data_IF_560298366898
#
_entry.id   IF_560298366898
#
_cell.length_a   1.000
_cell.length_b   1.000
_cell.length_c   1.000
_cell.angle_alpha   90.00
_cell.angle_beta   90.00
_cell.angle_gamma   90.00
#
_symmetry.space_group_name_H-M   'P 1'
#
loop_
_entity.id
_entity.type
_entity.pdbx_description
1 polymer ?
#
# COMPACT_ATOMS: atom_id res chain seq x y z
N UNK A 1 31.59 7.57 -7.09
CA UNK A 1 30.57 7.32 -7.23
C UNK A 1 29.39 6.96 -5.99
N UNK A 2 28.36 7.60 -6.28
CA UNK A 2 27.54 7.97 -4.90
C UNK A 2 26.57 6.89 -5.39
N UNK A 3 25.73 6.47 -4.50
CA UNK A 3 24.58 5.34 -4.32
C UNK A 3 23.13 6.04 -4.47
N UNK A 4 22.93 5.72 -5.54
CA UNK A 4 21.03 5.70 -5.74
C UNK A 4 20.20 5.43 -5.18
N UNK A 5 19.27 5.25 -4.37
CA UNK A 5 18.38 4.67 -3.49
C UNK A 5 17.25 5.29 -3.99
N UNK A 6 15.73 4.64 -4.48
CA UNK A 6 14.60 4.65 -4.68
C UNK A 6 14.03 4.86 -3.23
N UNK A 7 13.48 6.09 -3.19
CA UNK A 7 12.73 6.82 -1.85
C UNK A 7 11.05 6.45 -2.33
N UNK A 8 11.19 5.46 -1.54
CA UNK A 8 9.83 5.48 -1.26
C UNK A 8 9.75 5.25 0.44
N UNK A 9 9.00 6.27 0.97
CA UNK A 9 8.53 6.58 2.10
C UNK A 9 8.48 5.26 3.07
N UNK A 10 9.46 4.55 3.79
CA UNK A 10 9.88 3.42 3.74
C UNK A 10 10.19 3.42 5.98
N UNK A 11 8.91 3.00 6.26
CA UNK A 11 9.00 3.12 7.83
C UNK A 11 9.60 1.59 8.40
N UNK A 12 10.49 1.20 9.15
CA UNK A 12 10.94 0.38 9.96
C UNK A 12 10.20 0.05 11.45
N UNK A 13 9.73 -1.33 11.69
CA UNK A 13 9.36 -1.58 13.16
C UNK A 13 9.25 -2.98 13.22
N UNK A 14 10.22 -2.99 14.64
CA UNK A 14 10.39 -4.61 15.45
C UNK A 14 10.10 -4.40 16.50
N UNK A 15 8.96 -4.95 16.97
CA UNK A 15 8.91 -5.65 18.38
C UNK A 15 6.91 -5.89 18.76
N UNK A 16 6.93 -7.41 18.85
CA UNK A 16 5.42 -7.56 18.73
C UNK A 16 5.33 -8.15 20.00
N UNK A 17 4.07 -7.62 21.02
CA UNK A 17 2.98 -8.01 21.09
C UNK A 17 1.77 -6.62 21.59
N UNK A 18 2.47 -5.53 22.01
CA UNK A 18 1.32 -4.78 22.11
C UNK A 18 0.25 -3.77 20.69
N UNK A 19 0.83 -4.44 19.38
CA UNK A 19 0.49 -4.25 18.15
C UNK A 19 -0.79 -3.96 17.64
N UNK A 20 -2.01 -4.28 18.03
CA UNK A 20 -2.94 -3.85 17.68
C UNK A 20 -3.32 -2.91 17.85
N UNK A 21 -3.25 -2.48 19.26
CA UNK A 21 -4.08 -0.85 19.24
C UNK A 21 -2.85 0.31 18.52
N UNK A 22 -1.95 -0.26 18.35
CA UNK A 22 -0.81 0.99 17.78
C UNK A 22 -0.94 0.57 16.17
N UNK A 23 -1.37 -0.44 15.75
CA UNK A 23 -2.08 -0.50 13.97
C UNK A 23 -3.01 0.21 13.89
N UNK A 24 -4.07 0.12 14.66
CA UNK A 24 -4.79 0.77 14.71
C UNK A 24 -5.40 2.84 14.05
N UNK A 25 -4.43 2.79 15.22
CA UNK A 25 -4.19 4.23 15.51
C UNK A 25 -3.03 5.05 14.40
N UNK A 26 -2.33 3.86 13.96
CA UNK A 26 -1.23 4.33 12.63
C UNK A 26 -2.16 4.05 11.21
N UNK A 27 -3.37 3.89 10.93
CA UNK A 27 -4.21 4.23 10.09
C UNK A 27 -4.50 5.40 9.93
N UNK A 28 -5.18 5.65 11.22
CA UNK A 28 -5.46 7.24 11.13
C UNK A 28 -4.53 8.24 10.71
N UNK A 29 -3.84 8.09 11.23
CA UNK A 29 -2.31 8.98 10.65
C UNK A 29 -2.47 8.83 9.31
N UNK A 30 -2.47 7.93 8.63
CA UNK A 30 -2.50 7.96 7.18
C UNK A 30 -3.30 8.53 6.58
N UNK A 31 -4.35 8.11 6.99
CA UNK A 31 -5.63 8.78 6.71
C UNK A 31 -5.71 10.51 6.24
N UNK A 32 -5.31 10.61 7.77
CA UNK A 32 -4.98 12.28 8.00
C UNK A 32 -3.71 12.80 7.22
N UNK A 33 -2.66 12.37 6.80
CA UNK A 33 -1.66 12.35 5.72
C UNK A 33 -2.25 12.49 4.27
N UNK A 34 -3.10 11.60 3.89
CA UNK A 34 -4.18 11.29 2.30
C UNK A 34 -4.70 12.54 2.57
N UNK A 35 -5.62 13.15 3.41
CA UNK A 35 -6.49 13.91 3.41
C UNK A 35 -5.77 15.24 2.88
N UNK A 36 -5.14 15.38 4.08
CA UNK A 36 -3.93 16.61 4.04
C UNK A 36 -3.42 16.72 2.22
N UNK A 37 -2.76 15.26 1.71
CA UNK A 37 -1.92 15.82 0.35
C UNK A 37 -3.49 15.83 -0.83
N UNK A 38 -4.10 15.19 -0.63
CA UNK A 38 -5.60 15.52 -1.53
C UNK A 38 -5.65 16.95 -1.37
N UNK A 39 -5.89 18.06 -0.47
CA UNK A 39 -6.28 19.10 0.05
C UNK A 39 -5.13 20.27 -0.39
N UNK A 40 -4.12 19.82 0.18
CA UNK A 40 -2.54 20.70 -0.12
C UNK A 40 -2.12 20.80 -1.56
N UNK A 41 -1.73 19.65 -2.00
CA UNK A 41 -0.58 18.68 -2.83
C UNK A 41 -1.11 19.12 -4.11
N UNK A 42 -2.43 18.18 -3.96
CA UNK A 42 -2.79 17.41 -5.56
C UNK A 42 -3.62 19.04 -6.30
N UNK A 43 -4.07 19.74 -5.55
CA UNK A 43 -4.22 21.03 -6.74
C UNK A 43 -3.19 21.74 -7.02
N UNK A 44 -2.29 21.66 -6.32
CA UNK A 44 -0.99 22.55 -6.78
C UNK A 44 -0.22 21.51 -7.96
N UNK A 45 0.16 20.14 -7.66
CA UNK A 45 0.21 19.24 -8.84
C UNK A 45 -0.13 18.88 -9.98
N UNK A 46 -1.86 19.58 -9.77
CA UNK A 46 -2.14 19.44 -11.13
C UNK A 46 -2.37 21.02 -12.57
N UNK A 47 -2.02 21.69 -11.19
CA UNK A 47 -1.60 23.37 -11.73
C UNK A 47 -0.34 22.93 -12.48
N UNK A 48 0.61 22.40 -11.72
CA UNK A 48 2.37 22.58 -12.51
C UNK A 48 2.32 21.44 -13.52
N UNK A 49 1.45 20.39 -13.40
CA UNK A 49 1.36 19.57 -14.45
C UNK A 49 0.85 19.77 -16.12
N UNK A 50 -0.26 21.10 -15.63
CA UNK A 50 -0.88 21.92 -16.77
C UNK A 50 -0.29 22.87 -17.18
N UNK A 51 0.77 23.31 -16.52
CA UNK A 51 1.81 24.46 -17.16
C UNK A 51 3.01 23.20 -18.22
N UNK A 52 3.64 22.30 -17.39
CA UNK A 52 4.70 21.60 -18.06
C UNK A 52 4.10 21.00 -19.56
N UNK A 53 2.80 20.62 -19.49
CA UNK A 53 2.04 20.19 -20.52
C UNK A 53 2.03 21.30 -21.64
N UNK A 54 1.57 22.26 -21.29
CA UNK A 54 1.16 23.48 -22.07
C UNK A 54 2.47 24.19 -22.85
N UNK A 55 3.71 23.57 -21.81
CA UNK A 55 5.07 24.67 -22.68
C UNK A 55 5.67 23.19 -23.70
N UNK A 56 5.07 22.17 -23.50
CA UNK A 56 5.67 21.09 -24.04
C UNK A 56 5.40 21.24 -25.66
N UNK A 57 5.96 20.84 -26.91
CA UNK A 57 5.20 20.54 -27.92
C UNK A 57 4.92 19.14 -27.96
N UNK A 58 4.22 18.49 -29.27
CA UNK A 58 3.60 17.86 -28.99
C UNK A 58 4.40 15.97 -29.00
N UNK A 59 6.07 16.35 -29.55
CA UNK A 59 6.53 15.17 -29.42
C UNK A 59 7.56 14.68 -28.28
N UNK A 60 7.67 15.93 -27.32
CA UNK A 60 8.04 15.94 -26.08
C UNK A 60 7.35 15.86 -25.54
N UNK A 61 5.71 15.93 -25.20
CA UNK A 61 4.75 15.86 -24.55
C UNK A 61 4.29 14.27 -24.28
N UNK A 62 4.68 13.62 -25.54
CA UNK A 62 4.52 12.04 -26.29
C UNK A 62 5.28 11.16 -25.03
N UNK A 63 6.69 12.19 -25.42
CA UNK A 63 8.09 11.35 -24.53
C UNK A 63 8.09 11.37 -22.57
N UNK A 64 7.63 12.38 -22.81
CA UNK A 64 6.67 13.24 -21.20
C UNK A 64 5.82 12.08 -21.00
N UNK A 65 4.25 11.68 -21.85
CA UNK A 65 3.53 10.99 -21.17
C UNK A 65 4.03 9.17 -20.96
N UNK A 66 5.12 9.08 -21.50
CA UNK A 66 5.43 8.05 -21.79
C UNK A 66 6.29 7.57 -21.19
N UNK A 67 6.87 8.87 -20.60
CA UNK A 67 7.61 8.47 -19.04
C UNK A 67 6.97 8.23 -18.12
N UNK A 68 5.95 8.87 -17.74
CA UNK A 68 4.65 9.21 -16.90
C UNK A 68 4.32 8.01 -16.70
N UNK A 69 3.58 7.41 -17.94
CA UNK A 69 3.40 5.44 -17.66
C UNK A 69 4.31 4.58 -16.75
N UNK A 70 5.32 4.66 -17.72
CA UNK A 70 6.76 3.84 -16.98
C UNK A 70 6.62 4.20 -15.35
N UNK A 71 6.75 5.45 -15.01
CA UNK A 71 6.90 5.51 -13.38
C UNK A 71 5.75 5.09 -12.92
N UNK A 72 4.67 5.45 -12.91
CA UNK A 72 3.72 4.48 -12.71
C UNK A 72 3.24 2.65 -12.61
N UNK A 73 4.09 2.34 -13.94
CA UNK A 73 3.90 0.89 -13.58
C UNK A 73 5.10 0.47 -12.86
N UNK A 74 6.21 1.29 -12.77
CA UNK A 74 7.41 0.94 -11.63
C UNK A 74 7.23 1.36 -10.43
N UNK A 75 6.61 2.07 -9.67
CA UNK A 75 5.92 2.06 -8.56
C UNK A 75 4.99 1.07 -8.32
N UNK A 76 4.23 0.81 -9.19
CA UNK A 76 3.56 -0.86 -8.63
C UNK A 76 4.22 -2.31 -8.29
N UNK A 77 5.57 -1.61 -9.62
CA UNK A 77 6.21 -3.43 -9.24
C UNK A 77 6.56 -3.00 -7.87
N UNK A 78 7.56 -1.85 -7.89
CA UNK A 78 8.17 -1.52 -6.79
C UNK A 78 7.11 -1.76 -5.21
N UNK A 79 5.97 -1.35 -5.46
CA UNK A 79 5.17 -1.78 -4.35
C UNK A 79 4.88 -2.97 -4.04
N UNK A 80 4.64 -3.94 -4.72
CA UNK A 80 4.61 -5.49 -5.14
C UNK A 80 5.91 -6.01 -4.68
N UNK A 81 7.01 -5.58 -5.28
CA UNK A 81 8.30 -6.01 -4.35
C UNK A 81 8.33 -5.87 -3.19
N UNK A 82 7.85 -4.24 -2.45
CA UNK A 82 8.05 -4.45 -0.92
C UNK A 82 7.01 -5.48 0.06
N UNK A 83 5.78 -5.65 -0.97
CA UNK A 83 5.13 -6.19 -0.37
C UNK A 83 5.32 -7.98 -0.29
N UNK A 84 6.09 -8.05 -1.01
CA UNK A 84 6.69 -10.14 -1.20
C UNK A 84 8.15 -9.39 -0.70
N UNK A 85 8.52 -9.09 -0.11
CA UNK A 85 9.80 -8.33 0.38
C UNK A 85 9.73 -8.90 2.05
N UNK A 86 10.21 -10.30 2.20
CA UNK A 86 10.71 -10.65 4.07
C UNK A 86 11.62 -10.26 4.01
N UNK A 87 12.02 -9.52 4.59
CA UNK A 87 13.58 -9.54 5.59
C UNK A 87 14.26 -10.67 5.90
N UNK A 88 14.74 -11.39 5.33
CA UNK A 88 15.61 -12.34 5.75
C UNK A 88 16.62 -12.06 6.78
N UNK A 89 15.81 -12.48 8.00
CA UNK A 89 16.13 -11.93 9.70
C UNK A 89 17.72 -12.63 9.56
N UNK A 90 18.16 -13.68 9.35
CA UNK A 90 19.55 -14.56 8.92
C UNK A 90 20.49 -13.65 8.46
N UNK A 91 20.36 -13.12 7.24
CA UNK A 91 21.30 -12.33 6.30
C UNK A 91 21.49 -11.22 6.23
N UNK A 92 21.90 -10.17 7.69
CA UNK A 92 21.77 -9.09 7.69
C UNK A 92 23.49 -8.38 6.89
N UNK A 93 23.90 -9.36 6.01
CA UNK A 93 25.23 -9.02 5.31
C UNK A 93 24.91 -8.61 3.45
N UNK A 94 23.66 -9.46 3.50
CA UNK A 94 23.64 -9.50 2.06
C UNK A 94 23.93 -7.84 1.51
N UNK A 95 25.30 -7.98 0.76
CA UNK A 95 25.64 -6.26 0.11
C UNK A 95 24.26 -6.46 -0.88
N UNK A 96 23.72 -5.63 -1.17
CA UNK A 96 22.65 -5.02 -1.96
C UNK A 96 23.59 -5.05 -3.36
N UNK A 97 22.88 -6.23 -4.45
CA UNK A 97 23.65 -5.87 -5.47
C UNK A 97 23.89 -5.04 -5.98
N UNK A 98 24.78 -4.86 -6.91
CA UNK A 98 24.88 -3.69 -8.15
C UNK A 98 24.12 -3.49 -8.74
N UNK A 99 23.21 -4.38 -9.67
CA UNK A 99 22.30 -4.19 -10.32
C UNK A 99 20.33 -3.92 -8.99
N UNK A 100 20.63 -3.28 -9.29
CA UNK A 100 18.63 -2.55 -8.88
C UNK A 100 18.05 -2.07 -10.01
N UNK A 101 17.11 -3.10 -10.49
CA UNK A 101 16.79 -3.24 -11.75
C UNK A 101 15.69 -1.33 -11.92
N UNK A 102 15.34 -1.14 -10.66
CA UNK A 102 14.55 -0.13 -10.56
C UNK A 102 15.61 1.30 -10.45
N UNK A 103 16.70 1.19 -10.42
CA UNK A 103 17.73 2.26 -10.49
C UNK A 103 18.12 2.49 -11.97
N UNK A 104 18.21 1.66 -12.58
CA UNK A 104 18.16 1.48 -14.02
C UNK A 104 17.36 2.27 -14.49
N UNK A 105 16.04 1.78 -14.57
CA UNK A 105 14.81 2.17 -14.93
C UNK A 105 14.37 4.05 -14.68
N UNK A 106 14.93 4.34 -13.55
CA UNK A 106 15.19 5.56 -12.84
C UNK A 106 15.99 6.37 -13.46
N UNK A 107 16.95 5.74 -13.69
CA UNK A 107 18.14 6.79 -14.66
C UNK A 107 17.97 6.68 -16.01
N UNK A 108 17.13 5.40 -16.84
CA UNK A 108 16.75 5.96 -18.27
C UNK A 108 15.36 6.44 -18.43
N UNK A 109 14.16 7.04 -17.85
CA UNK A 109 13.82 7.81 -17.37
C UNK A 109 14.59 9.69 -17.28
N UNK A 110 15.01 9.50 -16.63
CA UNK A 110 15.76 10.52 -16.04
C UNK A 110 16.99 11.17 -17.57
N UNK A 111 17.36 10.47 -18.22
CA UNK A 111 17.98 10.74 -19.77
C UNK A 111 16.89 11.03 -20.85
N UNK A 112 16.08 10.28 -20.78
CA UNK A 112 14.95 10.40 -21.81
C UNK A 112 14.49 12.17 -21.66
N UNK A 113 13.99 12.72 -20.13
CA UNK A 113 13.60 13.78 -19.49
C UNK A 113 15.04 14.80 -19.74
N UNK A 114 16.15 14.68 -19.62
CA UNK A 114 16.92 15.56 -19.96
C UNK A 114 16.90 16.54 -21.16
N UNK A 115 16.47 16.28 -22.22
CA UNK A 115 16.91 17.33 -23.20
C UNK A 115 15.93 17.55 -23.08
N UNK A 116 14.59 17.59 -22.47
CA UNK A 116 13.31 18.62 -23.06
C UNK A 116 13.42 19.85 -21.54
N UNK A 117 13.70 19.51 -20.59
CA UNK A 117 14.61 20.29 -19.59
C UNK A 117 15.49 21.38 -20.11
N UNK A 118 16.23 20.85 -20.99
CA UNK A 118 17.62 21.56 -20.89
C UNK A 118 16.75 22.41 -22.58
N UNK A 119 15.73 22.43 -23.48
CA UNK A 119 15.21 23.06 -24.31
C UNK A 119 13.91 23.90 -23.56
N UNK A 120 13.77 23.93 -22.28
CA UNK A 120 13.04 24.30 -21.71
C UNK A 120 13.43 25.19 -20.61
N UNK A 121 14.80 25.47 -20.41
CA UNK A 121 15.71 25.90 -19.17
C UNK A 121 14.99 26.88 -18.63
N UNK A 122 14.91 28.15 -19.06
CA UNK A 122 13.95 29.26 -17.99
C UNK A 122 12.83 28.80 -17.84
N UNK A 123 12.04 28.16 -17.82
CA UNK A 123 10.83 27.86 -17.51
C UNK A 123 10.74 26.63 -16.40
N UNK A 124 11.70 25.74 -16.40
CA UNK A 124 12.22 25.09 -15.62
C UNK A 124 13.29 25.29 -14.79
N UNK A 125 13.57 26.85 -14.39
CA UNK A 125 13.95 27.38 -13.44
C UNK A 125 13.21 27.97 -12.68
N UNK A 126 12.29 28.79 -13.60
CA UNK A 126 11.36 29.60 -12.49
C UNK A 126 10.58 28.29 -11.49
N UNK A 127 9.89 27.21 -12.81
CA UNK A 127 9.35 26.41 -11.93
C UNK A 127 9.59 25.55 -10.52
N UNK A 128 10.99 25.45 -10.57
CA UNK A 128 11.90 24.80 -9.56
C UNK A 128 12.32 25.77 -8.33
N UNK A 129 11.85 27.21 -8.47
CA UNK A 129 12.01 28.02 -7.51
C UNK A 129 10.78 28.26 -6.85
N UNK A 130 9.46 27.94 -7.83
CA UNK A 130 8.14 27.87 -6.92
C UNK A 130 7.84 26.47 -6.39
N UNK A 131 8.23 25.12 -7.09
CA UNK A 131 7.94 24.11 -6.06
C UNK A 131 9.09 23.90 -4.83
N UNK A 132 9.96 24.98 -4.88
CA UNK A 132 10.86 24.33 -3.97
C UNK A 132 10.40 24.31 -2.30
N UNK A 133 9.85 25.83 -2.27
CA UNK A 133 9.05 26.58 -0.91
C UNK A 133 7.84 25.62 -0.45
N UNK A 134 7.13 25.55 -1.32
CA UNK A 134 6.07 24.35 -0.93
C UNK A 134 6.56 23.24 -0.68
N UNK A 135 7.55 22.47 -1.73
CA UNK A 135 7.52 21.30 -1.29
C UNK A 135 8.52 21.07 0.29
N UNK A 136 9.10 22.28 0.67
CA UNK A 136 9.42 22.24 2.17
C UNK A 136 8.23 22.41 3.36
N UNK A 137 7.45 23.17 3.05
CA UNK A 137 6.24 23.53 3.86
C UNK A 137 5.21 21.95 3.89
N UNK A 138 5.24 21.54 2.90
CA UNK A 138 4.36 20.15 2.83
C UNK A 138 5.25 18.71 4.01
N UNK A 139 6.80 19.07 3.42
CA UNK A 139 7.63 18.40 4.37
C UNK A 139 7.10 18.64 5.75
N UNK A 140 7.69 19.97 6.09
CA UNK A 140 7.15 20.27 7.40
C UNK A 140 6.06 20.25 8.02
N UNK A 141 5.01 20.23 7.32
CA UNK A 141 3.37 19.65 7.68
C UNK A 141 3.65 18.06 7.85
N UNK A 142 3.83 17.40 7.15
CA UNK A 142 3.63 16.44 7.34
C UNK A 142 4.64 15.47 8.38
N UNK A 143 5.55 16.17 8.56
CA UNK A 143 6.78 15.93 9.82
C UNK A 143 5.88 16.49 11.31
N UNK A 144 5.26 17.05 11.38
CA UNK A 144 4.34 17.66 12.26
C UNK A 144 3.45 17.06 12.41
N UNK A 145 2.39 16.11 11.67
CA UNK A 145 1.14 15.31 11.83
C UNK A 145 1.80 14.35 12.57
N UNK A 146 3.35 13.76 11.77
CA UNK A 146 3.84 12.57 12.42
C UNK A 146 4.52 12.50 13.95
N UNK A 147 4.69 14.06 14.25
CA UNK A 147 4.79 14.08 15.65
C UNK A 147 4.11 13.73 16.87
N UNK A 148 2.83 15.17 15.79
CA UNK A 148 1.68 15.21 17.16
C UNK A 148 1.17 13.80 17.75
N UNK A 149 0.78 13.25 16.58
CA UNK A 149 0.04 11.90 16.51
C UNK A 149 1.31 10.72 16.90
N UNK A 150 1.98 10.91 17.06
CA UNK A 150 3.06 10.38 18.07
C UNK A 150 3.09 10.14 19.80
N UNK A 151 3.08 11.48 19.76
CA UNK A 151 2.78 11.92 20.87
C UNK A 151 1.01 11.79 21.95
N UNK A 152 0.26 11.54 20.74
CA UNK A 152 -0.95 11.39 21.68
C UNK A 152 -0.85 9.76 21.47
N UNK A 153 -0.69 8.91 20.53
CA UNK A 153 -0.88 7.29 19.99
C UNK A 153 0.24 6.32 20.89
N UNK A 154 1.24 6.96 21.13
CA UNK A 154 2.52 6.16 21.52
C UNK A 154 2.31 6.59 23.17
N UNK A 155 2.14 5.85 24.00
CA UNK A 155 2.18 5.76 25.43
C UNK A 155 3.50 5.75 25.47
N UNK A 156 4.19 7.05 26.29
CA UNK A 156 5.40 6.75 26.53
C UNK A 156 5.54 5.81 27.76
N UNK A 157 6.51 4.22 27.22
CA UNK A 157 6.91 3.24 28.14
C UNK A 157 7.10 4.23 29.57
N UNK A 158 6.65 3.83 30.33
CA UNK A 158 6.71 4.36 31.97
C UNK A 158 8.03 3.86 32.55
N UNK A 159 9.63 4.69 32.20
CA UNK A 159 10.29 3.94 32.71
C UNK A 159 10.13 4.49 34.32
N UNK A 160 9.81 3.60 34.77
CA UNK A 160 9.73 3.45 36.33
C UNK A 160 11.39 3.96 36.71
N UNK A 161 11.93 5.10 37.64
CA UNK A 161 12.50 5.39 38.01
C UNK A 161 13.86 4.45 38.64
N UNK A 162 13.50 3.17 38.30
CA UNK A 162 14.91 2.35 39.39
C UNK A 162 15.15 1.68 38.04
N UNK A 163 16.52 2.19 37.66
CA UNK A 163 17.21 2.60 36.16
C UNK A 163 18.01 1.58 35.89
N UNK A 164 17.75 0.09 36.38
CA UNK A 164 18.58 -0.75 36.11
C UNK A 164 17.71 -1.90 35.21
N UNK A 165 16.86 -1.63 34.78
CA UNK A 165 16.19 -2.96 33.79
C UNK A 165 15.33 -1.68 33.29
N UNK A 166 15.22 -0.63 33.18
CA UNK A 166 14.68 -0.58 31.75
C UNK A 166 15.60 -0.70 30.42
N UNK A 167 15.13 -1.24 29.59
CA UNK A 167 16.18 -2.18 28.44
C UNK A 167 16.68 -0.86 27.86
N UNK A 168 18.34 -0.47 28.09
CA UNK A 168 18.69 0.72 27.53
C UNK A 168 17.97 -0.01 25.77
N UNK A 169 17.12 1.24 25.86
CA UNK A 169 16.40 1.56 24.24
C UNK A 169 17.55 2.70 23.50
N UNK A 170 18.63 1.61 23.22
CA UNK A 170 19.13 1.97 22.22
C UNK A 170 20.16 3.62 22.32
N UNK A 171 20.59 3.78 23.32
CA UNK A 171 21.79 4.68 23.28
C UNK A 171 22.89 4.19 23.04
N UNK A 172 23.06 2.65 22.39
CA UNK A 172 24.27 2.49 21.45
C UNK A 172 24.92 4.08 21.21
N UNK A 173 26.20 3.40 21.79
CA UNK A 173 27.10 4.75 21.28
C UNK A 173 27.57 4.28 19.83
N UNK A 174 26.86 4.40 19.24
CA UNK A 174 27.29 3.34 17.70
C UNK A 174 27.03 4.72 17.46
N UNK A 175 27.99 5.65 16.74
CA UNK A 175 28.14 6.46 15.78
C UNK A 175 28.08 6.00 14.32
N UNK A 176 27.09 5.11 14.24
CA UNK A 176 26.72 4.57 13.13
C UNK A 176 26.45 5.84 12.49
N UNK A 177 27.38 6.51 11.19
CA UNK A 177 26.68 7.83 10.67
C UNK A 177 25.05 7.67 10.28
N UNK A 178 24.15 7.80 11.21
CA UNK A 178 22.54 7.64 11.02
C UNK A 178 23.02 8.45 9.33
N UNK A 179 22.34 8.09 8.21
CA UNK A 179 22.86 8.10 6.98
C UNK A 179 22.51 10.21 6.74
N UNK A 180 23.20 10.73 6.68
CA UNK A 180 22.43 12.26 6.24
C UNK A 180 21.56 12.14 5.73
N UNK A 181 20.27 12.51 6.43
CA UNK A 181 19.03 12.68 6.26
C UNK A 181 19.28 13.20 4.77
N UNK A 182 18.09 12.06 3.97
CA UNK A 182 17.86 12.53 2.17
C UNK A 182 18.10 13.44 2.23
N UNK A 183 19.56 13.83 1.84
CA UNK A 183 20.33 14.85 1.13
C UNK A 183 19.00 15.38 -0.35
N UNK A 184 19.07 13.97 -0.69
CA UNK A 184 18.31 14.08 -1.97
C UNK A 184 16.42 14.36 -2.23
N UNK A 185 15.93 14.72 -1.14
CA UNK A 185 14.75 15.26 -0.66
C UNK A 185 15.00 17.04 -1.05
N UNK A 186 16.48 17.24 -0.76
CA UNK A 186 15.94 18.52 -0.87
C UNK A 186 17.05 19.20 -2.04
N UNK A 187 17.30 18.40 -3.31
CA UNK A 187 17.42 18.79 -4.53
C UNK A 187 16.54 19.17 -5.17
N UNK A 188 16.58 20.59 -5.93
CA UNK A 188 15.37 20.95 -6.69
C UNK A 188 15.00 20.20 -7.98
N UNK A 189 16.14 19.70 -8.33
CA UNK A 189 16.09 18.42 -9.41
C UNK A 189 15.59 17.45 -9.39
N UNK A 190 15.80 16.64 -8.55
CA UNK A 190 14.97 15.67 -7.97
C UNK A 190 13.18 15.84 -7.17
N UNK A 191 12.87 17.21 -7.18
CA UNK A 191 11.70 17.68 -6.67
C UNK A 191 10.76 18.14 -8.13
N UNK A 192 11.46 18.55 -9.14
CA UNK A 192 11.11 19.14 -10.52
C UNK A 192 10.59 17.74 -11.03
N UNK A 193 11.96 16.46 -11.49
CA UNK A 193 11.15 15.23 -11.62
C UNK A 193 9.89 14.62 -11.30
N UNK A 194 9.69 14.90 -9.85
CA UNK A 194 9.11 13.85 -9.57
C UNK A 194 7.05 14.66 -9.75
N UNK A 195 7.40 16.05 -10.02
CA UNK A 195 6.55 16.54 -10.41
C UNK A 195 6.36 16.72 -11.64
N UNK A 196 6.97 16.13 -13.02
CA UNK A 196 7.07 15.70 -14.35
C UNK A 196 6.41 14.19 -14.58
N UNK A 197 7.57 13.11 -13.89
CA UNK A 197 6.68 12.11 -13.61
C UNK A 197 5.42 11.49 -12.95
N UNK A 198 4.49 12.67 -12.54
CA UNK A 198 3.50 12.63 -11.47
C UNK A 198 2.13 12.69 -13.01
N UNK A 199 1.70 11.60 -13.70
CA UNK A 199 0.54 11.24 -14.50
C UNK A 199 -1.01 11.69 -13.87
N UNK A 200 -1.00 12.27 -12.47
CA UNK A 200 -2.52 12.96 -12.01
C UNK A 200 -3.19 12.24 -11.46
N UNK A 201 -2.65 11.16 -10.88
CA UNK A 201 -3.66 9.79 -10.33
C UNK A 201 -3.59 10.47 -8.73
N UNK A 202 -4.35 10.36 -8.28
CA UNK A 202 -4.42 10.12 -7.04
C UNK A 202 -3.76 9.09 -6.18
N UNK A 203 -3.07 9.84 -5.02
CA UNK A 203 -2.12 9.11 -3.91
C UNK A 203 -2.96 7.91 -3.34
N UNK A 204 -4.11 7.68 -3.62
CA UNK A 204 -4.80 6.47 -2.87
C UNK A 204 -4.25 5.27 -3.77
N UNK A 205 -3.78 5.08 -4.52
CA UNK A 205 -2.98 3.78 -4.98
C UNK A 205 -2.07 3.73 -4.24
N UNK A 206 -1.23 4.67 -4.08
CA UNK A 206 0.15 4.47 -3.00
C UNK A 206 -0.48 4.27 -1.68
N UNK A 207 -1.38 4.65 -1.07
CA UNK A 207 -2.04 4.56 0.43
C UNK A 207 -2.72 2.87 0.76
N UNK A 208 -3.87 2.74 -0.34
CA UNK A 208 -3.85 0.96 -0.38
C UNK A 208 -3.04 0.22 -0.90
N UNK A 209 -1.64 0.86 -1.08
CA UNK A 209 -0.78 -0.16 -1.36
C UNK A 209 0.19 -0.36 -0.30
N UNK A 210 0.21 0.18 0.54
CA UNK A 210 0.39 -0.09 2.14
C UNK A 210 -0.60 -0.70 3.09
N UNK A 211 -1.92 -1.05 3.16
CA UNK A 211 -2.69 -1.94 3.85
C UNK A 211 -2.03 -2.71 3.42
N UNK A 212 -1.31 -3.37 4.16
CA UNK A 212 -0.93 -5.03 4.00
C UNK A 212 -2.43 -5.46 3.45
N UNK A 213 -2.43 -6.50 2.51
CA UNK A 213 -3.47 -6.71 1.91
C UNK A 213 -3.79 -8.14 3.16
N UNK A 214 -4.49 -7.74 4.31
CA UNK A 214 -5.66 -7.76 4.34
C UNK A 214 -6.56 -7.39 3.67
N UNK A 215 -6.72 -7.52 2.34
CA UNK A 215 -7.41 -8.62 1.88
C UNK A 215 -8.32 -9.16 2.47
N UNK A 216 -8.87 -8.11 3.90
CA UNK A 216 -10.38 -8.21 3.82
C UNK A 216 -11.26 -7.33 2.64
N UNK A 217 -10.84 -7.58 1.21
CA UNK A 217 -11.78 -8.69 0.59
C UNK A 217 -13.03 -8.05 1.80
N UNK A 218 -13.40 -7.30 1.35
CA UNK A 218 -14.84 -7.12 2.03
C UNK A 218 -15.45 -8.02 2.74
N UNK A 219 -15.07 -8.53 3.91
CA UNK A 219 -14.94 -10.02 4.75
C UNK A 219 -16.74 -10.40 4.60
N UNK A 220 -16.98 -11.69 3.46
CA UNK A 220 -18.68 -11.77 3.49
C UNK A 220 -18.86 -12.20 4.97
N UNK A 221 -17.42 -12.24 6.15
CA UNK A 221 -18.08 -12.94 7.50
C UNK A 221 -19.07 -13.82 7.31
N UNK A 222 -18.52 -15.17 6.35
CA UNK A 222 -19.22 -15.73 6.04
C UNK A 222 -19.15 -17.13 7.20
N UNK A 223 -20.30 -17.41 7.61
CA UNK A 223 -20.66 -18.46 8.54
C UNK A 223 -21.57 -19.55 8.14
N UNK A 224 -21.63 -20.85 8.99
CA UNK A 224 -22.25 -21.90 8.47
C UNK A 224 -23.08 -22.29 9.44
N UNK A 225 -24.46 -22.56 9.68
CA UNK A 225 -25.50 -23.34 10.47
C UNK A 225 -26.29 -24.42 10.19
N UNK A 226 -26.53 -25.32 10.99
CA UNK A 226 -25.88 -25.98 12.44
C UNK A 226 -24.78 -26.18 11.83
N UNK A 227 -23.71 -26.41 12.70
CA UNK A 227 -22.32 -26.73 12.02
C UNK A 227 -22.29 -27.48 13.59
N UNK A 228 -21.81 -29.09 13.54
CA UNK A 228 -22.12 -30.20 12.59
C UNK A 228 -23.42 -29.61 11.73
N UNK A 229 -23.71 -30.52 10.78
CA UNK A 229 -24.79 -30.31 10.30
C UNK A 229 -25.66 -31.88 9.39
N UNK A 230 -26.64 -32.03 9.42
CA UNK A 230 -26.96 -33.40 8.93
C UNK A 230 -27.47 -33.67 7.28
N UNK A 231 -28.58 -32.61 7.26
CA UNK A 231 -28.85 -32.79 5.77
C UNK A 231 -29.32 -31.73 5.35
N UNK A 232 -29.17 -30.14 5.85
CA UNK A 232 -29.38 -28.89 5.16
C UNK A 232 -28.21 -28.01 5.74
N UNK A 233 -28.28 -27.31 5.10
CA UNK A 233 -27.01 -25.93 5.53
C UNK A 233 -27.57 -24.55 5.34
N UNK A 234 -27.43 -24.13 6.26
CA UNK A 234 -27.33 -22.05 6.13
C UNK A 234 -26.15 -21.57 6.12
N UNK A 235 -25.92 -20.73 4.77
CA UNK A 235 -24.79 -20.16 4.68
C UNK A 235 -25.45 -18.86 4.83
N UNK A 236 -24.73 -17.79 6.36
CA UNK A 236 -24.85 -16.67 6.22
C UNK A 236 -23.68 -15.91 6.22
N UNK A 237 -23.95 -14.97 5.43
CA UNK A 237 -22.61 -13.92 4.46
C UNK A 237 -23.19 -12.53 4.15
N UNK A 238 -22.43 -11.77 4.58
CA UNK A 238 -22.42 -10.33 4.18
C UNK A 238 -21.82 -9.55 2.99
N UNK A 239 -22.78 -9.38 2.24
CA UNK A 239 -23.22 -9.22 0.49
C UNK A 239 -22.68 -7.24 0.69
N UNK A 240 -21.43 -7.47 -0.03
CA UNK A 240 -20.80 -5.80 -0.37
C UNK A 240 -22.12 -4.77 -1.43
N UNK A 241 -22.09 -5.98 -2.47
CA UNK A 241 -22.73 -4.98 -3.87
C UNK A 241 -24.18 -6.17 -4.16
N UNK A 242 -24.86 -6.11 -4.62
CA UNK A 242 -25.87 -6.85 -5.46
C UNK A 242 -25.28 -7.69 -6.85
N UNK A 243 -25.43 -8.36 -7.03
CA UNK A 243 -25.36 -9.65 -8.09
C UNK A 243 -25.04 -11.26 -8.02
N UNK A 244 -24.52 -11.75 -9.10
CA UNK A 244 -23.98 -13.35 -8.73
C UNK A 244 -22.43 -13.16 -7.95
N UNK A 245 -22.90 -14.09 -6.68
CA UNK A 245 -22.08 -15.16 -6.32
C UNK A 245 -21.75 -16.56 -6.80
N UNK A 246 -20.47 -17.25 -6.67
CA UNK A 246 -20.05 -18.47 -6.64
C UNK A 246 -19.77 -18.67 -5.73
N UNK A 247 -20.76 -19.86 -4.95
CA UNK A 247 -20.40 -20.74 -4.07
C UNK A 247 -19.79 -21.76 -4.74
N UNK A 248 -18.39 -22.21 -4.08
CA UNK A 248 -18.00 -23.98 -4.49
C UNK A 248 -17.60 -24.57 -3.33
N UNK A 249 -18.28 -25.67 -2.89
CA UNK A 249 -18.43 -26.58 -2.08
C UNK A 249 -16.79 -27.60 -2.21
N UNK A 250 -16.02 -28.03 -1.69
CA UNK A 250 -15.06 -29.08 -1.85
C UNK A 250 -14.72 -30.10 -0.87
N UNK A 251 -14.04 -31.16 -0.87
CA UNK A 251 -13.83 -31.90 0.17
C UNK A 251 -12.54 -31.66 1.00
N UNK A 252 -11.76 -32.15 1.93
CA UNK A 252 -10.68 -32.12 2.50
C UNK A 252 -9.63 -32.56 1.31
N UNK A 253 -9.59 -32.62 0.29
CA UNK A 253 -8.46 -33.03 -0.82
C UNK A 253 -8.68 -31.90 -1.73
N UNK A 254 -9.35 -30.95 -1.79
CA UNK A 254 -9.97 -30.18 -2.82
C UNK A 254 -10.60 -30.38 -3.69
N UNK A 255 -11.22 -31.61 -4.30
CA UNK A 255 -12.02 -32.22 -5.02
C UNK A 255 -13.37 -31.02 -5.23
N UNK A 256 -13.63 -30.31 -5.74
CA UNK A 256 -14.79 -29.89 -6.00
C UNK A 256 -16.52 -30.87 -5.79
N UNK A 257 -17.31 -31.05 -4.48
CA UNK A 257 -18.32 -31.92 -4.50
C UNK A 257 -19.83 -30.70 -4.58
N UNK A 258 -19.55 -29.63 -5.16
CA UNK A 258 -20.95 -28.75 -5.28
C UNK A 258 -20.48 -27.77 -5.87
N UNK A 259 -21.05 -26.58 -6.69
CA UNK A 259 -21.06 -25.55 -7.11
C UNK A 259 -22.01 -24.63 -7.53
N UNK A 260 -22.64 -23.13 -6.69
CA UNK A 260 -24.17 -23.12 -7.13
C UNK A 260 -24.08 -21.37 -7.03
N UNK A 261 -24.82 -20.36 -7.94
CA UNK A 261 -24.79 -19.09 -8.21
C UNK A 261 -25.76 -19.02 -7.30
N UNK A 262 -25.45 -17.78 -6.06
CA UNK A 262 -26.15 -16.99 -5.59
C UNK A 262 -25.96 -15.79 -5.81
N UNK A 263 -27.58 -15.42 -6.19
CA UNK A 263 -28.32 -14.48 -6.93
C UNK A 263 -28.37 -13.29 -5.30
N UNK A 264 -27.82 -12.39 -5.21
CA UNK A 264 -28.03 -11.10 -3.99
C UNK A 264 -28.47 -9.95 -4.94
N UNK A 265 -29.64 -10.00 -4.70
CA UNK A 265 -30.79 -8.54 -4.85
C UNK A 265 -30.23 -7.47 -4.52
N UNK A 266 -29.50 -7.23 -3.26
CA UNK A 266 -29.19 -5.95 -2.58
C UNK A 266 -28.02 -6.18 -1.83
N UNK A 267 -27.33 -5.53 -1.33
CA UNK A 267 -26.16 -5.38 -0.20
C UNK A 267 -26.65 -5.41 0.76
N UNK A 268 -26.22 -6.67 1.59
CA UNK A 268 -26.19 -6.81 3.40
C UNK A 268 -26.21 -7.92 3.31
N UNK A 269 -26.95 -8.11 4.80
CA UNK A 269 -27.03 -9.76 5.02
C UNK A 269 -27.19 -10.70 4.53
N UNK A 270 -26.89 -11.80 3.87
CA UNK A 270 -27.47 -12.86 2.91
C UNK A 270 -27.47 -14.29 3.68
N UNK A 271 -28.88 -15.17 3.72
CA UNK A 271 -29.14 -16.32 4.26
C UNK A 271 -29.28 -17.31 3.26
N UNK A 272 -28.14 -17.98 2.33
CA UNK A 272 -28.72 -18.95 1.13
C UNK A 272 -28.34 -20.57 2.08
N UNK A 273 -28.98 -21.70 1.87
CA UNK A 273 -29.59 -22.97 1.87
C UNK A 273 -28.59 -23.57 0.72
N UNK A 274 -27.73 -24.31 1.40
CA UNK A 274 -27.32 -24.98 0.84
C UNK A 274 -28.25 -26.26 0.45
N UNK A 275 -28.74 -26.76 -0.48
CA UNK A 275 -29.41 -27.73 -0.82
C UNK A 275 -29.19 -28.75 -2.16
N UNK A 276 -29.53 -29.75 -2.37
CA UNK A 276 -28.93 -31.32 -3.35
C UNK A 276 -28.12 -31.45 -3.02
N UNK A 277 -26.87 -31.11 -2.46
CA UNK A 277 -25.69 -31.51 -2.69
C UNK A 277 -26.11 -32.68 -1.71
N UNK A 278 -25.74 -34.40 -1.90
CA UNK A 278 -26.02 -35.55 -0.94
C UNK A 278 -24.11 -35.52 -0.48
N UNK A 279 -24.11 -34.49 0.43
CA UNK A 279 -22.82 -35.30 1.01
C UNK A 279 -22.65 -36.24 2.19
N UNK A 280 -21.68 -36.92 2.04
CA UNK A 280 -21.35 -37.94 3.04
C UNK A 280 -21.17 -37.59 4.34
N UNK A 281 -20.63 -37.95 5.15
CA UNK A 281 -20.08 -37.55 6.89
C UNK A 281 -18.59 -37.23 6.46
N UNK A 282 -18.30 -35.82 7.27
CA UNK A 282 -16.90 -35.77 7.14
C UNK A 282 -16.70 -34.07 6.85
N UNK A 283 -15.59 -33.29 6.85
CA UNK A 283 -15.47 -31.85 6.93
C UNK A 283 -15.23 -31.45 4.94
N UNK A 284 -15.89 -30.43 5.11
CA UNK A 284 -15.88 -30.02 3.68
C UNK A 284 -15.50 -28.32 4.02
N UNK A 285 -15.27 -27.79 2.89
CA UNK A 285 -14.55 -26.14 2.67
C UNK A 285 -15.45 -25.91 1.62
N UNK A 286 -15.92 -24.55 2.39
CA UNK A 286 -16.46 -24.06 1.15
C UNK A 286 -16.11 -22.29 0.71
N UNK A 287 -16.03 -21.99 -0.38
CA UNK A 287 -15.67 -20.79 -0.67
C UNK A 287 -16.58 -19.70 -1.89
N UNK A 288 -16.76 -18.42 -1.55
CA UNK A 288 -17.79 -17.47 -1.63
C UNK A 288 -16.61 -16.49 -2.79
N UNK A 289 -16.76 -16.49 -3.99
CA UNK A 289 -16.23 -15.16 -5.00
C UNK A 289 -17.05 -14.57 -5.73
N UNK A 290 -16.95 -13.50 -5.74
CA UNK A 290 -17.34 -12.55 -6.56
C UNK A 290 -16.37 -11.69 -7.39
N UNK A 291 -16.45 -11.20 -8.21
CA UNK A 291 -15.17 -10.39 -8.52
C UNK A 291 -13.47 -10.87 -8.91
N UNK A 292 -13.09 -12.13 -8.30
CA UNK A 292 -11.85 -12.95 -8.25
C UNK A 292 -11.82 -12.37 -6.49
N UNK A 293 -12.45 -11.98 -5.50
CA UNK A 293 -12.54 -12.40 -4.12
C UNK A 293 -12.80 -13.36 -3.70
N UNK A 294 -12.26 -14.29 -2.91
CA UNK A 294 -12.70 -15.22 -2.49
C UNK A 294 -12.88 -15.34 -0.91
N UNK A 295 -13.74 -15.65 -0.34
CA UNK A 295 -13.75 -15.88 1.25
C UNK A 295 -13.85 -17.18 1.77
N UNK A 296 -13.39 -18.42 2.64
CA UNK A 296 -13.05 -19.60 2.48
C UNK A 296 -13.47 -19.57 3.47
N UNK A 297 -14.15 -20.86 4.08
CA UNK A 297 -14.37 -21.48 5.56
C UNK A 297 -14.70 -23.11 5.34
N UNK A 298 -15.46 -23.37 6.66
CA UNK A 298 -15.52 -24.71 6.94
C UNK A 298 -16.55 -25.15 7.55
N UNK A 299 -17.07 -26.59 7.58
CA UNK A 299 -18.01 -27.17 8.37
C UNK A 299 -17.68 -28.12 8.23
N UNK A 300 -19.19 -29.31 8.90
CA UNK A 300 -18.82 -30.82 9.22
C UNK A 300 -20.38 -31.00 9.11
N UNK A 301 -20.37 -32.54 8.38
CA UNK A 301 -21.36 -33.09 8.21
C UNK A 301 -21.49 -34.46 8.77
N UNK A 302 -22.52 -34.85 9.77
CA UNK A 302 -22.43 -35.93 10.12
C UNK A 302 -24.25 -36.29 10.37
N UNK A 303 -24.45 -37.60 9.76
CA UNK A 303 -25.84 -38.28 9.53
C UNK A 303 -25.54 -39.25 10.47
#
# INVERSE_FOLDING_TARGET
>A
MKRILAITVFIAFSSILLFSQTQKNFDDLKADIRTYAEQNIHPQMNIWKSQIDKELNSDELAILNNARAKATEFKKDGLEHMRNFTPDRGNKGGKKGKNNPMREQMQEMHSQLLPIIENHSDFFANLKEEIQPKSEQWQNDMRTMKREWKQENVEKPECTNDSANCPNYGKGKGKGKHGKGNKFEKNPQHQLMRVMLWDGSPFEDEANLFQKSDQSAARYNANVFPNPANDAINLEFNAPTQGVYELTISDVSGNVVSKQNVNVSSAGKINHVITGVSLGNGVYNYTITKGGIPESGRFVIQK
#
